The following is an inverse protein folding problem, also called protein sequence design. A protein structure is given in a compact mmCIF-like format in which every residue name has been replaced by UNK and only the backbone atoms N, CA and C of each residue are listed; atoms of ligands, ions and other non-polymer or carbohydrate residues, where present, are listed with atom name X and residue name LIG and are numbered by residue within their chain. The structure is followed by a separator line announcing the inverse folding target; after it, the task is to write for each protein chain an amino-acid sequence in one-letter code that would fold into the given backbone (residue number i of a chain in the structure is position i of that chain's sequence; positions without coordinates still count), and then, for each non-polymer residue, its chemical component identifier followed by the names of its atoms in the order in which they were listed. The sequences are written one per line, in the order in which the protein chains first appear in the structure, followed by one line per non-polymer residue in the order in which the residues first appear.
data_IF_815684574956
#
_entry.id   IF_815684574956
#
_cell.length_a   1.000
_cell.length_b   1.000
_cell.length_c   1.000
_cell.angle_alpha   90.00
_cell.angle_beta   90.00
_cell.angle_gamma   90.00
#
_symmetry.space_group_name_H-M   'P 1'
#
loop_
_entity.id
_entity.type
_entity.pdbx_description
1 polymer ?
#
# COMPACT_ATOMS: atom_id res chain seq x y z
N UNK A 1 3.95 -17.55 -12.06
CA UNK A 1 2.78 -16.46 -12.25
C UNK A 1 2.18 -16.12 -10.68
N UNK A 2 1.63 -14.50 -10.83
CA UNK A 2 1.17 -14.46 -9.21
C UNK A 2 -0.31 -14.87 -8.80
N UNK A 3 -0.62 -15.83 -8.69
CA UNK A 3 -1.78 -16.05 -8.14
C UNK A 3 -3.15 -14.85 -8.40
N UNK A 4 -2.37 -13.68 -7.96
CA UNK A 4 -3.43 -12.45 -7.81
C UNK A 4 -3.84 -11.69 -9.42
N UNK A 5 -3.16 -11.99 -10.46
CA UNK A 5 -2.76 -12.17 -11.84
C UNK A 5 -3.80 -13.00 -12.39
N UNK A 6 -3.72 -14.42 -11.91
CA UNK A 6 -4.70 -15.33 -12.47
C UNK A 6 -5.67 -15.24 -11.85
N UNK A 7 -6.51 -15.28 -10.94
CA UNK A 7 -7.87 -14.96 -10.66
C UNK A 7 -7.84 -13.38 -10.33
N UNK A 8 -7.82 -12.65 -10.93
CA UNK A 8 -8.49 -10.85 -10.92
C UNK A 8 -10.08 -10.77 -10.67
N UNK A 9 -10.69 -11.79 -11.26
CA UNK A 9 -11.96 -11.43 -10.97
C UNK A 9 -12.16 -11.67 -9.38
N UNK A 10 -11.27 -12.52 -8.32
CA UNK A 10 -11.85 -12.82 -7.25
C UNK A 10 -10.69 -11.74 -6.56
N UNK A 11 -9.91 -11.46 -7.00
CA UNK A 11 -9.41 -10.23 -6.26
C UNK A 11 -9.20 -8.49 -6.37
N UNK A 12 -10.20 -8.54 -7.52
CA UNK A 12 -10.76 -7.39 -7.08
C UNK A 12 -11.70 -6.75 -6.55
N UNK A 13 -12.18 -7.41 -5.69
CA UNK A 13 -13.05 -7.26 -4.85
C UNK A 13 -12.40 -6.52 -3.38
N UNK A 14 -13.27 -6.06 -2.68
CA UNK A 14 -13.29 -5.76 -1.71
C UNK A 14 -13.35 -7.37 -0.52
N UNK A 15 -12.63 -7.58 0.15
CA UNK A 15 -12.26 -8.52 0.88
C UNK A 15 -12.18 -8.29 2.44
N UNK A 16 -11.37 -7.39 2.69
CA UNK A 16 -10.84 -7.43 4.07
C UNK A 16 -12.21 -6.22 4.96
N UNK A 17 -12.80 -5.57 4.33
CA UNK A 17 -13.69 -4.55 4.93
C UNK A 17 -14.76 -5.51 4.90
N UNK A 18 -15.44 -4.90 6.40
CA UNK A 18 -16.98 -5.98 6.91
C UNK A 18 -17.93 -4.75 6.30
N UNK A 19 -19.42 -5.44 6.54
CA UNK A 19 -20.36 -4.38 6.11
C UNK A 19 -20.14 -2.85 6.32
N UNK A 20 -20.10 -2.53 7.98
CA UNK A 20 -19.91 -1.32 7.84
C UNK A 20 -19.30 -0.32 7.91
N UNK A 21 -17.68 -0.70 7.31
CA UNK A 21 -16.22 -0.34 7.06
C UNK A 21 -16.82 0.39 5.39
N UNK A 22 -17.54 -1.17 4.92
CA UNK A 22 -18.10 -0.53 3.61
C UNK A 22 -18.96 0.71 3.36
N UNK A 23 -20.26 0.43 4.40
CA UNK A 23 -20.83 1.78 4.57
C UNK A 23 -20.11 3.16 4.65
N UNK A 24 -19.52 3.07 5.29
CA UNK A 24 -17.89 4.34 5.85
C UNK A 24 -16.79 4.20 5.57
N UNK A 25 -16.33 3.90 4.54
CA UNK A 25 -14.84 3.75 4.27
C UNK A 25 -13.82 4.52 5.01
N UNK A 26 -14.66 5.92 5.02
CA UNK A 26 -13.73 7.24 6.51
C UNK A 26 -13.39 6.28 7.66
N UNK A 27 -14.37 5.53 8.23
CA UNK A 27 -13.98 4.87 9.66
C UNK A 27 -12.44 4.34 9.86
N UNK A 28 -12.32 3.57 8.39
CA UNK A 28 -10.71 2.29 7.98
C UNK A 28 -9.55 3.67 8.52
N UNK A 29 -9.86 4.45 7.42
CA UNK A 29 -9.21 5.64 7.31
C UNK A 29 -8.59 6.24 9.01
N UNK A 30 -9.68 6.75 9.28
CA UNK A 30 -9.86 7.36 10.88
C UNK A 30 -8.96 6.76 11.88
N UNK A 31 -9.02 5.09 11.61
CA UNK A 31 -8.38 3.74 12.46
C UNK A 31 -7.44 3.30 12.31
N UNK A 32 -7.20 3.43 11.19
CA UNK A 32 -5.53 3.56 10.73
C UNK A 32 -4.86 4.76 10.90
N UNK A 33 -5.31 6.32 10.95
CA UNK A 33 -4.37 7.04 11.01
C UNK A 33 -4.09 7.38 12.76
N UNK A 34 -5.42 7.21 13.17
CA UNK A 34 -4.89 6.85 15.04
C UNK A 34 -4.19 5.98 15.61
N UNK A 35 -3.45 4.90 14.66
CA UNK A 35 -2.66 3.68 15.52
C UNK A 35 -1.71 4.37 14.85
N UNK A 36 -1.25 4.85 13.58
CA UNK A 36 -0.02 4.95 13.26
C UNK A 36 0.25 6.86 12.40
N UNK A 37 1.84 6.85 12.92
CA UNK A 37 1.86 8.95 12.32
C UNK A 37 2.40 8.46 10.64
N UNK A 38 2.17 9.66 9.75
CA UNK A 38 2.68 9.55 8.59
C UNK A 38 4.02 9.44 8.36
N UNK A 39 5.15 10.17 9.46
CA UNK A 39 6.36 9.38 9.19
C UNK A 39 6.87 8.16 9.54
N UNK A 40 6.08 7.32 10.70
CA UNK A 40 6.96 5.86 11.08
C UNK A 40 6.11 4.74 9.56
N UNK A 41 4.98 5.47 9.06
CA UNK A 41 4.36 5.11 7.69
C UNK A 41 5.56 4.89 6.29
N UNK A 42 5.98 6.08 6.27
CA UNK A 42 7.00 6.44 5.62
C UNK A 42 8.04 6.25 5.44
N UNK A 43 8.57 5.76 7.17
CA UNK A 43 9.82 5.21 7.23
C UNK A 43 9.75 3.57 6.99
N UNK A 44 8.57 3.07 7.30
CA UNK A 44 8.30 1.61 6.80
C UNK A 44 8.11 1.27 5.52
N UNK A 45 7.19 2.38 4.29
CA UNK A 45 7.29 1.91 3.29
C UNK A 45 8.95 2.26 2.82
N UNK A 46 9.38 3.11 3.11
CA UNK A 46 11.19 3.19 2.36
C UNK A 46 12.05 1.79 2.61
N UNK A 47 11.48 1.27 3.83
CA UNK A 47 12.42 0.21 4.24
C UNK A 47 11.93 -1.35 3.45
N UNK A 48 10.74 -0.88 3.26
CA UNK A 48 10.45 -2.51 2.59
C UNK A 48 11.25 -2.23 0.91
N UNK A 49 10.93 -1.13 0.08
CA UNK A 49 11.71 -0.40 -1.23
C UNK A 49 13.12 -0.76 -0.95
N UNK A 50 14.04 -0.37 0.40
CA UNK A 50 15.37 -0.41 0.28
C UNK A 50 15.68 -1.90 0.41
N UNK A 51 15.14 -2.75 1.31
CA UNK A 51 15.20 -4.13 1.25
C UNK A 51 14.79 -5.02 -0.62
N UNK A 52 14.29 -4.63 -1.33
CA UNK A 52 13.35 -5.18 -2.49
C UNK A 52 14.57 -4.42 -3.58
N UNK A 53 15.13 -3.70 -3.35
CA UNK A 53 16.46 -3.10 -4.06
C UNK A 53 17.75 -3.50 -3.60
N UNK A 54 18.23 -3.60 -2.39
CA UNK A 54 19.42 -3.90 -2.25
C UNK A 54 19.90 -5.50 -1.99
N UNK A 55 18.36 -6.43 -1.51
CA UNK A 55 18.81 -7.69 -1.40
C UNK A 55 18.42 -8.48 -2.35
N UNK A 56 19.00 -9.12 -2.50
CA UNK A 56 18.98 -10.63 -3.79
C UNK A 56 17.48 -11.30 -3.20
N UNK A 57 17.02 -11.15 -4.15
CA UNK A 57 15.07 -11.79 -4.31
C UNK A 57 14.97 -11.89 -5.68
N UNK A 58 13.86 -12.76 -5.79
CA UNK A 58 13.34 -13.33 -7.00
C UNK A 58 12.27 -12.46 -7.41
N UNK A 59 11.57 -11.81 -7.04
CA UNK A 59 10.23 -10.90 -7.27
C UNK A 59 10.36 -9.09 -7.38
N UNK A 60 12.01 -8.73 -7.99
CA UNK A 60 12.21 -7.64 -8.55
C UNK A 60 13.69 -7.89 -8.70
N UNK A 61 13.91 -8.96 -9.19
CA UNK A 61 15.20 -9.29 -10.18
C UNK A 61 15.40 -8.42 -11.52
N UNK A 62 14.32 -7.94 -12.02
CA UNK A 62 14.52 -7.29 -13.17
C UNK A 62 14.65 -5.79 -13.13
N UNK A 63 15.56 -5.05 -13.58
CA UNK A 63 15.18 -3.78 -13.67
C UNK A 63 14.28 -2.98 -13.91
N UNK A 64 13.55 -3.60 -14.87
CA UNK A 64 11.82 -2.55 -15.08
C UNK A 64 11.36 -2.77 -13.68
N UNK A 65 11.10 -4.37 -13.05
CA UNK A 65 10.55 -4.24 -12.05
C UNK A 65 10.61 -2.99 -10.90
N UNK A 66 12.12 -2.67 -10.73
CA UNK A 66 12.59 -2.06 -9.65
C UNK A 66 12.71 -0.50 -9.78
N UNK A 67 12.55 -0.30 -11.29
CA UNK A 67 11.89 1.01 -11.77
C UNK A 67 10.44 1.10 -11.17
N UNK A 68 9.48 -0.10 -11.58
CA UNK A 68 8.07 -0.19 -11.03
C UNK A 68 7.62 -0.18 -9.84
N UNK A 69 8.94 -0.31 -9.45
CA UNK A 69 8.80 -0.63 -7.66
C UNK A 69 9.09 0.92 -7.11
N UNK A 70 10.11 1.74 -7.58
CA UNK A 70 9.93 2.90 -7.29
C UNK A 70 8.66 3.64 -7.81
N UNK A 71 8.05 3.80 -8.89
CA UNK A 71 6.61 4.48 -8.98
C UNK A 71 5.91 4.26 -8.14
N UNK A 72 5.36 2.85 -8.19
CA UNK A 72 4.31 2.56 -6.95
C UNK A 72 4.40 2.99 -5.43
N UNK A 73 6.11 2.73 -4.88
CA UNK A 73 6.02 3.50 -3.46
C UNK A 73 5.95 5.01 -3.36
N UNK A 74 6.18 5.56 -4.78
CA UNK A 74 5.29 7.22 -4.47
C UNK A 74 4.00 7.27 -4.73
N UNK A 75 3.37 6.26 -5.60
CA UNK A 75 1.98 6.72 -5.61
C UNK A 75 1.38 6.04 -4.36
N UNK A 76 2.00 5.06 -3.12
CA UNK A 76 1.69 4.83 -1.77
C UNK A 76 1.82 5.95 -0.77
N UNK A 77 3.14 6.48 -1.29
CA UNK A 77 3.02 7.89 -0.57
C UNK A 77 1.95 8.54 -0.53
N UNK A 78 1.85 9.71 -1.73
CA UNK A 78 0.80 10.04 -2.07
C UNK A 78 -0.91 9.52 -1.89
N UNK A 79 -1.22 8.27 -1.87
CA UNK A 79 -2.14 8.01 -0.81
C UNK A 79 -2.51 7.98 0.60
N UNK A 80 -1.20 8.03 1.14
CA UNK A 80 -1.05 7.96 2.73
C UNK A 80 -1.09 9.42 2.71
N UNK A 81 -0.79 10.48 2.00
CA UNK A 81 -1.08 11.41 2.39
C UNK A 81 -2.14 12.39 2.15
N UNK A 82 -2.72 11.67 1.05
CA UNK A 82 -4.18 11.95 0.64
C UNK A 82 -5.17 11.12 2.00
N UNK A 83 -4.79 10.33 2.30
CA UNK A 83 -5.78 9.30 3.11
C UNK A 83 -5.35 10.34 4.78
N UNK A 84 -4.20 10.68 5.02
CA UNK A 84 -3.93 11.14 6.48
C UNK A 84 -4.90 12.73 6.14
N UNK A 85 -4.92 13.57 5.49
CA UNK A 85 -5.60 14.66 4.76
C UNK A 85 -7.29 14.47 4.81
N UNK A 86 -7.29 13.73 4.57
CA UNK A 86 -8.96 13.28 4.72
C UNK A 86 -9.17 12.68 6.03
N UNK A 87 -8.86 12.30 7.17
CA UNK A 87 -9.27 11.94 8.21
C UNK A 87 -8.63 13.41 9.46
N UNK A 88 -7.66 13.83 8.86
CA UNK A 88 -7.02 15.09 9.81
C UNK A 88 -7.09 16.74 9.05
N UNK A 89 -8.60 16.86 9.64
CA UNK A 89 -8.69 18.09 10.18
C UNK A 89 -10.13 17.57 11.88
#
# INVERSE_FOLDING_TARGET
MSKFLEQRELFDKVICLDEEDRQEPLRVFRRFFSDYRLHELRHILWGMVEVCLTTENDGFSEPEERADLLLRFRHFEELLEAGWLMVGE
#
